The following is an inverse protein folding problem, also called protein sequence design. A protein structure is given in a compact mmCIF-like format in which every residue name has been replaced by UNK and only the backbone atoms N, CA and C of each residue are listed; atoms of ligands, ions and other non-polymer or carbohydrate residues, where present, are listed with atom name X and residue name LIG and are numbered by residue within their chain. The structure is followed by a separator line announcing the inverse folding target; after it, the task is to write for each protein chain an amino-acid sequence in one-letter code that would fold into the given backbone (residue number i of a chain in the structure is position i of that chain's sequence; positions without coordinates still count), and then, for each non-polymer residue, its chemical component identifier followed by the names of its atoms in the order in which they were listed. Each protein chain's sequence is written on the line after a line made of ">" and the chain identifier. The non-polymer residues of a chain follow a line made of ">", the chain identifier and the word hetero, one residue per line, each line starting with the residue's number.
data_IF_720826359243
#
_entry.id   IF_720826359243
#
_cell.length_a   1.000
_cell.length_b   1.000
_cell.length_c   1.000
_cell.angle_alpha   90.00
_cell.angle_beta   90.00
_cell.angle_gamma   90.00
#
_symmetry.space_group_name_H-M   'P 1'
#
loop_
_entity.id
_entity.type
_entity.pdbx_description
1 polymer ?
#
# COMPACT_ATOMS: atom_id res chain seq x y z
N UNK A 1 23.71 -24.32 -3.59
CA UNK A 1 23.53 -23.36 -4.09
C UNK A 1 22.43 -22.12 -2.66
N UNK A 2 22.71 -20.93 -2.67
CA UNK A 2 22.13 -20.59 -1.80
C UNK A 2 20.32 -20.12 -2.65
N UNK A 3 19.93 -20.31 -1.73
CA UNK A 3 18.12 -20.42 -2.57
C UNK A 3 17.68 -19.17 -2.46
N UNK A 4 17.95 -18.50 -3.70
CA UNK A 4 17.35 -16.98 -3.54
C UNK A 4 16.24 -16.47 -2.94
N UNK A 5 15.21 -17.12 -3.14
CA UNK A 5 14.17 -17.06 -2.17
C UNK A 5 14.56 -16.61 -0.93
N UNK A 6 15.05 -17.03 -0.38
CA UNK A 6 15.17 -16.92 1.29
C UNK A 6 15.49 -15.41 1.60
N UNK A 7 16.39 -14.76 0.20
CA UNK A 7 16.66 -13.12 0.22
C UNK A 7 15.69 -12.59 -0.31
N UNK A 8 15.83 -12.56 -1.22
CA UNK A 8 14.55 -11.81 -2.26
C UNK A 8 13.62 -11.67 -1.57
N UNK A 9 12.54 -12.27 -0.92
CA UNK A 9 11.63 -11.49 -0.27
C UNK A 9 11.97 -10.39 0.75
N UNK A 10 12.78 -10.72 1.55
CA UNK A 10 13.49 -9.56 2.25
C UNK A 10 13.50 -8.49 1.30
N UNK A 11 14.36 -8.46 0.81
CA UNK A 11 14.56 -6.65 0.12
C UNK A 11 13.37 -6.67 -0.67
N UNK A 12 12.87 -7.30 -1.33
CA UNK A 12 11.56 -7.07 -2.17
C UNK A 12 10.56 -6.33 -1.31
N UNK A 13 10.66 -7.30 -0.03
CA UNK A 13 9.14 -6.83 1.25
C UNK A 13 9.54 -5.26 1.36
N UNK A 14 11.04 -4.92 1.78
CA UNK A 14 11.32 -3.41 1.71
C UNK A 14 11.10 -2.50 0.89
N UNK A 15 11.52 -2.36 -0.07
CA UNK A 15 11.43 -2.08 -0.90
C UNK A 15 10.02 -2.25 -1.89
N UNK A 16 8.98 -2.52 -1.52
CA UNK A 16 7.70 -2.61 -2.57
C UNK A 16 6.73 -1.89 -1.12
N UNK A 17 7.34 -1.63 0.22
CA UNK A 17 6.90 -0.86 1.22
C UNK A 17 6.81 0.41 1.07
N UNK A 18 8.20 0.53 0.84
CA UNK A 18 8.28 1.96 0.35
C UNK A 18 8.19 2.31 -0.69
N UNK A 19 7.90 1.65 -1.94
CA UNK A 19 6.84 2.04 -3.37
C UNK A 19 5.70 2.35 -2.67
N UNK A 20 4.89 1.36 -2.10
CA UNK A 20 3.44 1.70 -1.41
C UNK A 20 2.85 3.52 -0.78
N UNK A 21 4.43 3.19 0.04
CA UNK A 21 4.32 4.59 1.39
C UNK A 21 4.35 5.75 0.33
N UNK A 22 5.35 5.89 -0.54
CA UNK A 22 5.19 6.58 -1.12
C UNK A 22 4.39 7.05 -2.28
N UNK A 23 3.93 6.30 -2.54
CA UNK A 23 2.76 6.10 -3.60
C UNK A 23 1.18 6.55 -3.13
N UNK A 24 1.07 5.92 -2.06
CA UNK A 24 0.25 6.71 -1.45
C UNK A 24 0.19 7.79 -0.87
N UNK A 25 1.18 8.53 -0.57
CA UNK A 25 1.76 9.75 0.21
C UNK A 25 1.37 11.01 -1.21
N UNK A 26 1.85 10.18 -2.23
CA UNK A 26 1.72 10.79 -3.51
C UNK A 26 0.18 11.18 -3.71
N UNK A 27 -0.98 10.41 -3.89
CA UNK A 27 -1.98 10.72 -3.94
C UNK A 27 -2.75 11.51 -3.10
N UNK A 28 -2.16 12.00 -1.91
CA UNK A 28 -2.27 13.45 -0.81
C UNK A 28 -2.10 14.13 -1.61
N UNK A 29 -1.07 14.52 -2.51
CA UNK A 29 -0.22 15.57 -3.14
C UNK A 29 -1.21 15.88 -4.10
N UNK A 30 -1.59 14.85 -4.76
CA UNK A 30 -2.33 15.14 -6.31
C UNK A 30 -3.34 15.39 -6.00
N UNK A 31 -4.25 15.01 -4.49
CA UNK A 31 -5.86 15.69 -4.07
C UNK A 31 -5.45 17.09 -3.48
N UNK A 32 -4.34 17.40 -3.31
CA UNK A 32 -4.28 18.60 -2.80
C UNK A 32 -4.20 20.17 -3.83
N UNK A 33 -3.61 19.32 -4.74
CA UNK A 33 -3.13 20.02 -6.25
C UNK A 33 -4.84 19.99 -7.00
N UNK A 34 -5.61 19.42 -6.50
CA UNK A 34 -7.15 19.26 -7.74
C UNK A 34 -6.80 18.29 -8.99
N UNK A 35 -6.11 17.27 -8.79
CA UNK A 35 -5.98 16.64 -9.96
C UNK A 35 -6.57 15.74 -10.54
N UNK A 36 -6.89 15.67 -11.85
CA UNK A 36 -7.92 14.97 -11.91
C UNK A 36 -7.68 13.35 -11.84
N UNK A 37 -6.60 13.18 -12.10
CA UNK A 37 -5.78 11.94 -11.91
C UNK A 37 -6.22 11.03 -10.50
N UNK A 38 -6.41 11.53 -9.85
CA UNK A 38 -6.56 10.74 -7.83
C UNK A 38 -7.19 9.73 -7.70
N UNK A 39 -8.41 9.46 -8.61
CA UNK A 39 -9.54 8.93 -8.24
C UNK A 39 -8.72 7.38 -9.38
N UNK A 40 -8.09 7.79 -10.40
CA UNK A 40 -7.36 6.70 -11.06
C UNK A 40 -5.85 5.74 -10.24
N UNK A 41 -5.17 6.81 -9.98
CA UNK A 41 -4.29 6.39 -9.10
C UNK A 41 -4.50 5.61 -7.96
N UNK A 42 -5.56 5.74 -7.32
CA UNK A 42 -5.99 5.57 -5.94
C UNK A 42 -6.59 4.08 -6.70
N UNK A 43 -7.06 3.82 -7.85
CA UNK A 43 -7.64 2.65 -8.03
C UNK A 43 -6.30 1.80 -8.51
N UNK A 44 -5.40 2.16 -9.31
CA UNK A 44 -4.34 1.78 -9.57
C UNK A 44 -3.58 0.97 -8.10
N UNK A 45 -3.05 2.10 -6.74
CA UNK A 45 -2.92 1.46 -6.19
C UNK A 45 -3.57 0.06 -5.41
N UNK A 46 -4.83 0.17 -5.54
CA UNK A 46 -5.70 -0.74 -4.94
C UNK A 46 -5.20 -2.10 -5.48
N UNK A 47 -5.48 -1.86 -7.05
CA UNK A 47 -5.06 -3.28 -7.46
C UNK A 47 -3.93 -4.19 -7.50
N UNK A 48 -2.63 -3.10 -6.98
CA UNK A 48 -1.10 -3.38 -7.05
C UNK A 48 -1.33 -3.74 -5.64
N UNK A 49 -1.85 -3.54 -4.65
CA UNK A 49 -1.53 -3.75 -3.59
C UNK A 49 -2.31 -5.16 -3.40
N UNK A 50 -3.96 -5.20 -3.66
CA UNK A 50 -4.50 -6.91 -3.82
C UNK A 50 -3.54 -7.35 -4.65
N UNK A 51 -2.79 -7.22 -5.18
CA UNK A 51 -2.04 -7.95 -6.19
C UNK A 51 -0.63 -8.58 -5.67
N UNK A 52 -0.56 -7.94 -4.26
CA UNK A 52 0.80 -8.34 -3.31
C UNK A 52 0.83 -9.25 -2.80
N UNK A 53 -0.32 -10.52 -2.48
CA UNK A 53 -0.32 -11.61 -1.83
C UNK A 53 1.06 -12.16 -1.45
N UNK A 54 1.76 -12.36 -2.58
CA UNK A 54 3.01 -13.11 -3.13
C UNK A 54 3.96 -12.95 -1.92
N UNK A 55 4.04 -11.46 -1.53
CA UNK A 55 4.70 -10.85 -0.98
C UNK A 55 4.54 -11.02 0.78
N UNK A 56 2.71 -10.10 0.73
CA UNK A 56 2.66 -10.21 2.36
C UNK A 56 1.81 -11.11 3.07
N UNK A 57 1.37 -11.80 1.76
CA UNK A 57 0.22 -13.11 2.38
C UNK A 57 -0.99 -12.40 2.80
N UNK A 58 -2.34 -13.15 3.55
CA UNK A 58 -3.21 -12.28 3.56
C UNK A 58 -3.53 -11.60 4.77
N UNK A 59 -2.46 -10.63 5.13
CA UNK A 59 -2.63 -9.94 6.70
C UNK A 59 -3.92 -9.24 6.79
N UNK A 60 -4.60 -8.98 7.85
CA UNK A 60 -5.61 -7.81 7.83
C UNK A 60 -5.14 -6.99 7.90
N UNK A 61 -3.75 -6.09 7.78
CA UNK A 61 -3.34 -4.54 7.59
C UNK A 61 -3.82 -4.55 5.81
N UNK A 62 -3.82 -5.59 5.37
CA UNK A 62 -3.70 -5.48 3.82
C UNK A 62 -4.86 -4.99 3.27
N UNK A 63 -5.68 -5.90 4.42
CA UNK A 63 -7.29 -5.07 3.74
C UNK A 63 -7.72 -3.78 4.22
N UNK A 64 -7.34 -3.56 5.46
CA UNK A 64 -7.13 -2.12 6.17
C UNK A 64 -6.58 -1.08 5.37
N UNK A 65 -5.69 -0.85 4.50
CA UNK A 65 -4.94 -0.25 3.95
C UNK A 65 -5.67 0.04 2.70
N UNK A 66 -6.67 -1.12 1.82
CA UNK A 66 -7.32 -1.06 0.58
C UNK A 66 -8.47 -0.88 1.50
N UNK A 67 -9.19 -0.59 2.33
CA UNK A 67 -10.93 -0.13 2.76
C UNK A 67 -10.04 1.59 2.64
N UNK A 68 -9.37 1.95 3.61
CA UNK A 68 -8.77 3.29 3.64
C UNK A 68 -8.81 3.91 2.73
N UNK A 69 -8.30 3.23 1.24
CA UNK A 69 -8.18 4.21 0.07
C UNK A 69 -9.42 4.04 -0.43
N UNK A 70 -10.45 3.12 -0.48
CA UNK A 70 -11.39 3.09 -1.04
C UNK A 70 -12.01 4.49 -0.16
N UNK A 71 -12.19 4.15 1.12
CA UNK A 71 -13.04 5.17 1.91
C UNK A 71 -12.39 6.97 1.83
N UNK A 72 -11.19 6.75 1.10
CA UNK A 72 -10.71 8.61 0.76
C UNK A 72 -11.60 8.90 -0.57
N UNK A 73 -11.41 7.80 -1.53
CA UNK A 73 -12.37 8.03 -3.32
C UNK A 73 -13.65 8.07 -2.78
N UNK A 74 -14.56 7.47 -1.67
CA UNK A 74 -16.04 8.17 -1.48
C UNK A 74 -15.82 9.06 -0.63
N UNK A 75 -15.52 9.45 0.09
CA UNK A 75 -15.59 10.47 1.05
C UNK A 75 -14.37 11.71 0.99
N UNK A 76 -14.44 12.55 0.67
CA UNK A 76 -13.39 13.87 0.57
C UNK A 76 -13.18 14.58 1.90
N UNK A 77 -14.36 14.27 2.94
CA UNK A 77 -13.77 15.28 4.29
C UNK A 77 -13.00 13.94 4.90
N UNK A 78 -12.79 12.57 4.70
CA UNK A 78 -12.22 11.48 5.15
C UNK A 78 -10.33 11.50 4.56
N UNK A 79 -10.42 12.23 3.10
CA UNK A 79 -9.32 12.10 2.29
C UNK A 79 -7.86 12.05 3.34
N UNK A 80 -7.60 13.37 3.77
CA UNK A 80 -6.65 13.12 4.10
C UNK A 80 -6.14 12.25 5.31
N UNK A 81 -7.16 11.83 6.51
CA UNK A 81 -6.99 11.13 7.69
C UNK A 81 -6.68 9.37 6.56
N UNK A 82 -7.60 9.21 5.92
CA UNK A 82 -7.58 7.98 5.50
C UNK A 82 -6.10 7.54 4.68
N UNK A 83 -5.70 8.63 3.75
CA UNK A 83 -4.62 8.42 3.02
C UNK A 83 -3.64 8.06 4.54
N UNK A 84 -3.20 9.31 5.16
CA UNK A 84 -2.52 9.07 6.23
C UNK A 84 -2.00 7.76 6.53
N UNK A 85 -3.37 7.37 7.66
CA UNK A 85 -3.86 5.47 8.16
C UNK A 85 -3.01 5.03 7.33
N UNK A 86 -3.33 4.77 5.58
CA UNK A 86 -3.45 3.67 5.10
C UNK A 86 -1.27 3.44 4.66
N UNK A 87 -0.99 5.06 4.43
CA UNK A 87 0.58 4.80 4.89
C UNK A 87 1.13 4.90 5.97
N UNK A 88 0.80 4.47 6.85
CA UNK A 88 1.21 4.39 7.91
C UNK A 88 0.93 2.91 8.53
N UNK A 89 0.30 2.28 7.84
CA UNK A 89 -0.07 0.95 7.99
C UNK A 89 0.89 0.26 6.89
N UNK A 90 1.38 0.81 5.80
CA UNK A 90 2.12 -0.16 5.06
C UNK A 90 3.04 -0.36 5.88
N UNK A 91 3.58 0.77 6.70
CA UNK A 91 4.90 0.16 7.65
C UNK A 91 5.15 -0.95 8.69
N UNK A 92 3.55 -1.10 9.21
CA UNK A 92 3.27 -2.47 9.65
C UNK A 92 3.47 -4.16 8.87
N UNK A 93 3.53 -3.97 7.58
CA UNK A 93 3.12 -5.08 7.12
C UNK A 93 4.63 -5.98 6.83
N UNK A 94 4.41 -7.31 6.70
CA UNK A 94 5.32 -8.21 7.39
C UNK A 94 5.76 -9.57 6.21
N UNK A 95 6.77 -9.60 5.93
CA UNK A 95 6.48 -10.45 4.96
C UNK A 95 5.87 -11.66 4.91
N UNK A 96 5.05 -12.33 3.51
CA UNK A 96 4.45 -13.68 3.98
C UNK A 96 4.43 -14.28 4.55
N UNK A 97 6.29 -15.04 4.56
CA UNK A 97 6.71 -16.18 5.43
C UNK A 97 7.28 -15.58 6.63
N UNK A 98 7.41 -14.25 7.08
CA UNK A 98 8.72 -14.01 7.78
C UNK A 98 8.72 -14.84 8.86
N UNK A 99 7.55 -15.29 9.30
CA UNK A 99 6.85 -16.29 10.52
C UNK A 99 7.71 -17.84 10.18
N UNK A 100 7.38 -17.64 9.30
CA UNK A 100 8.48 -19.27 8.78
C UNK A 100 10.28 -20.01 9.48
#
# INVERSE_FOLDING_TARGET
>A
MRNVYENVPSNQIEKQKRYFYGAIINCLYLWEDNSPFVDSTIQTLINQIGGSNRLFGYQPEVLTIISNLETARREPSQFRKCILDAANLVDTLKGGDSNV
#
